data_IF_248517361088
#
_entry.id   IF_248517361088
#
_cell.length_a   1.000
_cell.length_b   1.000
_cell.length_c   1.000
_cell.angle_alpha   90.00
_cell.angle_beta   90.00
_cell.angle_gamma   90.00
#
_symmetry.space_group_name_H-M   'P 1'
#
loop_
_entity.id
_entity.type
_entity.pdbx_description
1 polymer ?
#
# COMPACT_ATOMS: atom_id res chain seq x y z
N UNK A 1 12.76 2.27 -1.42
CA UNK A 1 12.09 2.37 0.15
C UNK A 1 13.47 3.34 1.15
N UNK A 2 12.70 3.80 1.53
CA UNK A 2 13.53 4.59 2.86
C UNK A 2 14.85 3.93 3.30
N UNK A 3 15.76 4.50 3.83
CA UNK A 3 17.05 3.75 4.11
C UNK A 3 17.12 3.29 5.62
N UNK A 4 15.83 4.10 5.92
CA UNK A 4 15.74 4.06 7.75
C UNK A 4 13.80 4.71 7.78
N UNK A 5 13.06 4.02 8.71
CA UNK A 5 12.14 4.39 8.60
C UNK A 5 11.89 4.45 10.49
N UNK A 6 10.93 5.10 11.42
CA UNK A 6 10.73 5.07 12.49
C UNK A 6 9.14 4.81 13.25
N UNK A 7 8.98 4.44 14.40
CA UNK A 7 7.78 4.63 14.41
C UNK A 7 7.15 6.01 14.79
N UNK A 8 6.13 5.81 13.66
CA UNK A 8 5.12 7.17 13.78
C UNK A 8 5.55 7.82 12.18
N UNK A 9 6.52 7.51 11.53
CA UNK A 9 6.66 8.13 10.29
C UNK A 9 5.21 7.57 9.16
N UNK A 10 5.00 8.91 8.54
CA UNK A 10 3.49 8.26 7.51
C UNK A 10 4.19 9.37 6.54
N UNK A 11 4.53 9.47 5.19
CA UNK A 11 4.80 9.64 4.15
C UNK A 11 3.78 8.73 2.63
N UNK A 12 3.80 9.85 1.72
CA UNK A 12 3.55 9.07 0.65
C UNK A 12 4.85 9.19 -0.28
N UNK A 13 5.47 8.38 -1.24
CA UNK A 13 6.74 7.98 -1.49
C UNK A 13 6.47 7.80 -2.86
N UNK A 14 5.27 7.42 -3.95
CA UNK A 14 5.00 7.38 -4.71
C UNK A 14 3.84 7.88 -5.10
N UNK A 15 3.35 8.48 -6.39
CA UNK A 15 2.27 8.44 -7.48
C UNK A 15 2.78 8.13 -8.96
N UNK A 16 2.42 7.18 -9.24
CA UNK A 16 2.62 6.68 -10.66
C UNK A 16 1.75 6.70 -11.67
N UNK A 17 1.90 6.41 -12.50
CA UNK A 17 0.78 6.52 -13.60
C UNK A 17 0.53 4.84 -14.13
N UNK A 18 -0.60 4.17 -14.42
CA UNK A 18 -1.11 2.88 -15.01
C UNK A 18 -1.60 3.13 -15.87
N UNK A 19 -1.23 2.10 -16.97
CA UNK A 19 -1.57 2.14 -18.27
C UNK A 19 -2.37 0.54 -18.50
N UNK A 20 -2.56 0.90 -19.79
CA UNK A 20 -3.47 -0.37 -20.33
C UNK A 20 -2.68 -1.46 -20.85
N UNK A 21 -1.34 -0.98 -21.26
CA UNK A 21 -0.64 -2.19 -21.64
C UNK A 21 0.93 -1.96 -21.48
N UNK A 22 1.78 -2.81 -21.74
CA UNK A 22 3.39 -2.08 -21.75
C UNK A 22 3.31 -1.55 -22.41
N UNK A 23 2.99 -1.05 -23.86
CA UNK A 23 3.59 0.57 -24.94
C UNK A 23 2.88 1.51 -23.94
N UNK A 24 2.05 1.71 -23.22
CA UNK A 24 2.35 2.94 -22.39
C UNK A 24 1.38 3.63 -23.13
N UNK A 25 0.55 3.93 -24.12
CA UNK A 25 -0.14 4.58 -25.32
C UNK A 25 -1.37 5.12 -24.36
N UNK A 26 -2.16 4.36 -23.80
CA UNK A 26 -3.23 5.00 -22.76
C UNK A 26 -2.88 4.77 -21.79
N UNK A 27 -2.97 5.93 -20.88
CA UNK A 27 -3.22 5.84 -18.84
C UNK A 27 -4.64 5.64 -19.06
N UNK A 28 -4.69 4.47 -17.90
CA UNK A 28 -6.22 3.77 -17.30
C UNK A 28 -6.07 5.01 -16.20
N UNK A 29 -5.26 5.17 -15.60
CA UNK A 29 -5.51 5.54 -14.13
C UNK A 29 -3.81 5.97 -13.26
N UNK A 30 -3.76 6.38 -11.70
CA UNK A 30 -2.99 6.25 -11.06
C UNK A 30 -2.85 5.33 -10.15
N UNK A 31 -1.78 5.19 -9.46
CA UNK A 31 -1.88 4.93 -7.87
C UNK A 31 -0.90 5.48 -7.04
N UNK A 32 -1.50 6.06 -5.96
CA UNK A 32 -0.66 6.85 -4.92
C UNK A 32 -0.37 5.44 -4.24
N UNK A 33 1.06 5.47 -3.37
CA UNK A 33 1.45 4.90 -2.30
C UNK A 33 2.06 6.25 -1.21
N UNK A 34 1.72 5.24 0.15
CA UNK A 34 1.88 5.56 1.01
C UNK A 34 2.57 4.64 2.13
N UNK A 35 2.82 5.18 2.92
CA UNK A 35 3.57 3.93 4.30
C UNK A 35 3.05 4.70 5.77
N UNK A 36 2.48 4.37 6.64
CA UNK A 36 2.89 4.33 8.22
C UNK A 36 3.66 3.50 8.65
N UNK A 37 4.47 3.65 9.96
CA UNK A 37 5.03 3.00 10.91
C UNK A 37 4.47 3.00 12.01
N UNK A 38 4.17 2.11 12.55
CA UNK A 38 3.38 1.82 13.86
C UNK A 38 4.19 1.08 14.23
N UNK A 39 4.10 1.17 16.01
CA UNK A 39 4.35 0.23 16.84
C UNK A 39 4.22 -1.16 17.28
N UNK A 40 4.58 -2.29 17.39
CA UNK A 40 4.37 -3.45 17.03
C UNK A 40 5.22 -4.23 18.18
N UNK A 41 6.26 -4.32 18.62
CA UNK A 41 6.73 -4.51 20.01
C UNK A 41 8.08 -4.30 20.55
N UNK A 42 8.88 -4.42 21.54
CA UNK A 42 9.85 -3.65 22.08
C UNK A 42 10.98 -4.03 20.53
N UNK A 43 10.87 -4.64 19.62
CA UNK A 43 12.20 -4.96 18.75
C UNK A 43 11.76 -5.43 17.52
N UNK A 44 10.22 -4.92 17.55
CA UNK A 44 9.60 -4.92 15.97
C UNK A 44 9.02 -3.73 15.52
N UNK A 45 8.06 -3.80 14.96
CA UNK A 45 7.25 -2.09 14.08
C UNK A 45 6.91 -2.72 13.00
N UNK A 46 5.59 -2.04 12.26
CA UNK A 46 4.17 -2.86 11.44
C UNK A 46 4.70 -1.45 10.27
N UNK A 47 5.50 -1.76 9.23
CA UNK A 47 4.92 -1.09 8.14
C UNK A 47 3.56 -1.27 7.43
N UNK A 48 2.58 -0.29 7.32
CA UNK A 48 1.30 -0.31 6.75
C UNK A 48 1.74 0.33 5.36
N UNK A 49 1.90 -0.50 4.36
CA UNK A 49 1.73 -0.01 2.94
C UNK A 49 0.14 -0.04 2.26
N UNK A 50 0.22 1.55 2.00
CA UNK A 50 -1.13 1.97 1.36
C UNK A 50 -1.10 2.24 0.21
N UNK A 51 -2.27 1.79 -0.67
CA UNK A 51 -1.86 1.71 -2.27
C UNK A 51 -3.51 2.08 -2.49
N UNK A 52 -3.74 3.67 -3.13
CA UNK A 52 -4.59 3.91 -3.87
C UNK A 52 -4.76 4.06 -5.23
N UNK A 53 -6.02 3.06 -5.51
CA UNK A 53 -5.75 3.46 -7.14
C UNK A 53 -6.87 4.35 -7.32
N UNK A 54 -7.04 4.90 -9.03
CA UNK A 54 -8.09 5.60 -9.41
C UNK A 54 -7.76 5.20 -10.79
N UNK A 55 -8.90 5.58 -11.37
CA UNK A 55 -8.70 5.40 -12.95
C UNK A 55 -8.90 7.06 -13.64
N UNK A 56 -8.51 6.42 -14.80
CA UNK A 56 -8.34 8.24 -15.28
C UNK A 56 -9.09 9.57 -15.43
N UNK A 57 -10.78 8.97 -14.80
CA UNK A 57 -11.19 10.10 -14.04
C UNK A 57 -10.70 10.69 -12.65
N UNK A 58 -10.06 10.10 -12.13
CA UNK A 58 -9.27 10.32 -10.75
C UNK A 58 -10.86 9.54 -9.79
N UNK A 59 -11.65 8.74 -10.12
CA UNK A 59 -12.24 8.21 -9.51
C UNK A 59 -11.27 6.97 -8.41
N UNK A 60 -11.84 6.75 -6.93
CA UNK A 60 -11.26 6.06 -6.53
C UNK A 60 -11.54 4.25 -6.57
N UNK A 61 -11.02 3.39 -7.18
CA UNK A 61 -11.50 2.15 -7.68
C UNK A 61 -10.59 1.21 -6.40
N UNK A 62 -10.12 1.60 -5.44
CA UNK A 62 -9.51 0.76 -4.42
C UNK A 62 -8.66 1.49 -3.43
N UNK A 63 -8.91 1.00 -1.78
CA UNK A 63 -7.78 1.08 -1.17
C UNK A 63 -7.08 -0.45 -0.39
N UNK A 64 -6.31 0.06 -0.58
CA UNK A 64 -5.44 -1.83 -0.10
C UNK A 64 -4.93 -1.10 0.70
N UNK A 65 -4.30 -1.93 1.43
CA UNK A 65 -3.54 -1.85 2.91
C UNK A 65 -2.70 -3.32 3.21
N UNK A 66 -1.28 -3.24 2.76
CA UNK A 66 -0.69 -4.60 3.28
C UNK A 66 0.42 -4.18 4.19
N UNK A 67 0.38 -5.08 5.42
CA UNK A 67 1.08 -4.46 6.56
C UNK A 67 2.01 -5.48 6.34
N UNK A 68 3.77 -5.44 6.64
CA UNK A 68 4.35 -6.22 7.04
C UNK A 68 5.65 -6.07 8.89
N UNK A 69 5.51 -6.92 9.08
CA UNK A 69 6.37 -6.35 10.59
C UNK A 69 7.51 -6.46 10.06
N UNK A 70 8.57 -5.46 10.71
CA UNK A 70 9.62 -5.33 10.20
C UNK A 70 10.82 -5.39 11.44
N UNK A 71 11.56 -6.15 11.60
CA UNK A 71 12.43 -6.30 13.03
C UNK A 71 13.64 -5.43 12.66
N UNK A 72 14.07 -5.33 14.11
CA UNK A 72 15.66 -4.70 14.15
C UNK A 72 16.47 -4.57 12.76
N UNK A 73 17.04 -5.71 12.47
CA UNK A 73 18.11 -6.55 11.01
C UNK A 73 17.11 -5.82 9.61
N UNK A 74 15.98 -5.12 9.60
CA UNK A 74 15.21 -4.42 8.65
C UNK A 74 14.67 -5.59 7.83
N UNK A 75 14.37 -7.14 8.08
CA UNK A 75 13.70 -7.99 7.40
C UNK A 75 12.26 -7.79 7.86
N UNK A 76 11.76 -7.75 6.35
CA UNK A 76 10.22 -7.64 6.40
C UNK A 76 9.33 -9.24 6.47
N UNK A 77 8.74 -9.55 7.44
CA UNK A 77 7.56 -10.35 6.82
C UNK A 77 6.51 -9.84 7.12
N UNK A 78 5.25 -10.45 5.50
CA UNK A 78 3.72 -10.27 6.03
C UNK A 78 2.91 -10.71 6.90
N UNK A 79 2.20 -9.84 6.84
CA UNK A 79 1.47 -9.95 8.29
C UNK A 79 -0.15 -9.84 7.79
N UNK A 80 -0.67 -8.83 7.31
CA UNK A 80 -1.98 -9.07 6.09
C UNK A 80 -2.11 -7.96 5.25
N UNK A 81 -3.12 -8.04 3.89
CA UNK A 81 -3.55 -7.70 2.94
C UNK A 81 -4.57 -7.91 3.40
N UNK A 82 -5.44 -6.27 3.23
CA UNK A 82 -6.83 -5.82 3.30
C UNK A 82 -7.02 -4.94 1.85
N UNK A 83 -7.97 -5.42 0.97
CA UNK A 83 -8.04 -4.69 0.16
C UNK A 83 -9.61 -4.70 0.04
N UNK A 84 -10.02 -2.99 -0.18
CA UNK A 84 -11.32 -2.61 -0.16
C UNK A 84 -12.06 -1.57 -1.74
N UNK A 85 -12.72 -2.43 -2.16
CA UNK A 85 -13.01 -1.98 -3.75
C UNK A 85 -14.31 -1.11 -3.42
N UNK A 86 -14.19 0.09 -4.03
CA UNK A 86 -14.69 1.09 -4.71
C UNK A 86 -15.48 1.15 -5.58
N UNK A 87 -17.10 2.24 -5.52
CA UNK A 87 -16.95 2.78 -7.02
C UNK A 87 -18.06 1.93 -7.58
N UNK A 88 -17.35 0.77 -8.47
CA UNK A 88 -18.06 0.63 -9.46
C UNK A 88 -17.85 -1.48 -8.96
N UNK A 89 -17.25 -1.40 -8.02
CA UNK A 89 -17.50 -2.80 -6.96
C UNK A 89 -17.56 -2.44 -5.20
N UNK A 90 -18.15 -3.52 -4.34
CA UNK A 90 -18.08 -3.36 -3.06
C UNK A 90 -17.61 -4.14 -2.51
N UNK A 91 -16.52 -5.23 -3.00
CA UNK A 91 -16.00 -6.25 -2.48
C UNK A 91 -15.28 -6.09 -1.49
N UNK A 92 -14.69 -6.99 -0.97
CA UNK A 92 -13.87 -6.75 0.45
C UNK A 92 -12.83 -7.98 0.26
N UNK A 93 -11.86 -8.16 0.32
CA UNK A 93 -10.81 -8.46 0.27
C UNK A 93 -9.63 -8.83 1.21
N UNK A 94 -9.67 -9.84 2.56
CA UNK A 94 -8.93 -10.16 3.67
C UNK A 94 -8.12 -11.12 3.26
N UNK A 95 -6.98 -11.24 3.69
CA UNK A 95 -5.77 -11.93 3.64
C UNK A 95 -5.41 -11.44 5.36
N UNK A 96 -4.96 -12.72 5.88
CA UNK A 96 -3.98 -12.67 7.11
C UNK A 96 -3.15 -13.80 7.26
N UNK A 97 -2.21 -13.65 7.50
CA UNK A 97 -1.07 -14.71 7.60
C UNK A 97 -1.53 -15.92 9.48
N UNK A 98 -1.87 -16.62 9.04
CA UNK A 98 -1.75 -17.33 10.30
C UNK A 98 -0.48 -18.15 10.97
#
# INVERSE_FOLDING_TARGET
>A
MPTSVKVGDTTQFAAVDVYSSSTKQVRSGTRVLSYTVEADSSSTAIVNLIAKGYNAYNQLLYTQQSRYRINTSGQLSIVSRDIQYSTTNSSHMVWTKN
#
